data_IF_132867217692
#
_entry.id   IF_132867217692
#
_cell.length_a   1.000
_cell.length_b   1.000
_cell.length_c   1.000
_cell.angle_alpha   90.00
_cell.angle_beta   90.00
_cell.angle_gamma   90.00
#
_symmetry.space_group_name_H-M   'P 1'
#
loop_
_entity.id
_entity.type
_entity.pdbx_description
1 polymer ?
#
# COMPACT_ATOMS: atom_id res chain seq x y z
N UNK A 1 -13.65 -23.39 5.11
CA UNK A 1 -13.04 -21.80 5.57
C UNK A 1 -13.75 -20.72 4.97
N UNK A 2 -14.38 -20.03 5.60
CA UNK A 2 -15.41 -19.01 4.53
C UNK A 2 -14.32 -17.41 4.09
N UNK A 3 -14.39 -17.59 2.70
CA UNK A 3 -13.50 -16.73 2.14
C UNK A 3 -14.10 -15.36 1.80
N UNK A 4 -13.78 -14.43 2.72
CA UNK A 4 -14.62 -12.81 2.58
C UNK A 4 -14.36 -12.42 1.67
N UNK A 5 -15.08 -12.46 0.40
CA UNK A 5 -15.06 -12.07 -1.07
C UNK A 5 -15.26 -10.37 -1.04
N UNK A 6 -15.06 -9.31 -0.12
CA UNK A 6 -15.53 -8.09 0.41
C UNK A 6 -13.88 -7.89 0.27
N UNK A 7 -13.23 -8.47 1.22
CA UNK A 7 -11.68 -7.93 1.61
C UNK A 7 -10.73 -8.18 0.30
N UNK A 8 -11.19 -9.49 -0.86
CA UNK A 8 -10.77 -9.66 -1.97
C UNK A 8 -10.61 -8.08 -2.93
N UNK A 9 -11.97 -7.55 -3.21
CA UNK A 9 -12.24 -7.26 -3.67
C UNK A 9 -11.61 -5.63 -3.23
N UNK A 10 -11.79 -5.42 -2.38
CA UNK A 10 -10.66 -4.17 -1.28
C UNK A 10 -9.50 -4.23 -1.58
N UNK A 11 -8.46 -5.43 -1.60
CA UNK A 11 -7.52 -5.79 -1.91
C UNK A 11 -7.32 -5.60 -3.59
N UNK A 12 -7.87 -5.88 -4.36
CA UNK A 12 -7.57 -5.87 -5.79
C UNK A 12 -7.82 -3.96 -6.30
N UNK A 13 -8.87 -3.50 -5.92
CA UNK A 13 -8.78 -1.98 -5.79
C UNK A 13 -7.66 -1.25 -5.14
N UNK A 14 -7.05 -1.56 -4.27
CA UNK A 14 -5.90 -1.42 -3.52
C UNK A 14 -4.66 -1.26 -4.50
N UNK A 15 -4.32 -2.56 -5.08
CA UNK A 15 -3.07 -2.94 -6.10
C UNK A 15 -3.54 -1.79 -7.21
N UNK A 16 -4.64 -1.45 -7.38
CA UNK A 16 -4.74 -0.83 -8.90
C UNK A 16 -4.52 0.90 -8.38
N UNK A 17 -4.99 1.20 -7.37
CA UNK A 17 -4.51 2.72 -6.84
C UNK A 17 -3.12 3.05 -6.44
N UNK A 18 -2.10 1.38 -6.01
CA UNK A 18 -0.82 1.78 -6.44
C UNK A 18 -0.04 1.59 -7.75
N UNK A 19 -0.42 0.86 -8.56
CA UNK A 19 -0.03 1.13 -9.85
C UNK A 19 -0.04 2.36 -10.27
N UNK A 20 -1.40 2.92 -10.10
CA UNK A 20 -2.12 4.43 -10.99
C UNK A 20 -0.63 4.92 -9.85
N UNK A 21 -0.73 5.30 -8.51
CA UNK A 21 0.83 5.94 -8.31
C UNK A 21 1.86 5.93 -9.16
N UNK A 22 2.62 4.35 -9.02
CA UNK A 22 3.60 4.00 -9.61
C UNK A 22 3.62 4.94 -11.18
N UNK A 23 2.43 4.67 -12.24
CA UNK A 23 2.83 5.27 -12.84
C UNK A 23 2.83 7.11 -12.93
N UNK A 24 1.71 8.17 -12.87
CA UNK A 24 1.49 8.79 -11.91
C UNK A 24 3.01 9.76 -11.47
N UNK A 25 3.57 8.71 -10.62
CA UNK A 25 4.98 9.35 -10.20
C UNK A 25 5.68 9.87 -11.24
N UNK A 26 5.81 9.41 -12.73
CA UNK A 26 6.55 9.33 -13.76
C UNK A 26 6.10 10.95 -14.53
N UNK A 27 4.98 11.17 -14.45
CA UNK A 27 4.84 11.95 -15.06
C UNK A 27 4.97 13.78 -13.94
N UNK A 28 4.55 13.42 -12.80
CA UNK A 28 4.99 14.17 -11.52
C UNK A 28 6.34 14.66 -11.54
N UNK A 29 7.58 13.72 -11.70
CA UNK A 29 9.18 14.19 -12.03
C UNK A 29 9.72 14.58 -13.39
N UNK A 30 8.74 14.44 -14.42
CA UNK A 30 9.23 14.45 -15.63
C UNK A 30 8.70 15.59 -16.35
N UNK A 31 7.36 16.44 -15.74
CA UNK A 31 6.40 17.55 -16.63
C UNK A 31 7.05 18.90 -15.48
N UNK A 32 7.20 20.04 -16.41
CA UNK A 32 7.62 20.70 -15.59
C UNK A 32 6.08 21.02 -14.23
N UNK A 33 6.38 21.88 -13.18
CA UNK A 33 5.17 21.86 -12.10
C UNK A 33 4.44 22.91 -12.75
N UNK A 34 3.20 22.61 -12.86
CA UNK A 34 1.91 23.52 -13.14
C UNK A 34 1.44 23.33 -14.46
N UNK A 35 2.45 22.48 -15.31
CA UNK A 35 1.68 21.90 -16.54
C UNK A 35 0.28 20.93 -16.49
N UNK A 36 0.00 21.37 -17.80
CA UNK A 36 -1.76 20.52 -17.58
C UNK A 36 -1.02 19.26 -17.56
N UNK A 37 -0.27 18.31 -17.57
CA UNK A 37 -0.14 16.85 -17.91
C UNK A 37 0.20 16.64 -15.99
N UNK A 38 1.22 17.97 -15.52
CA UNK A 38 1.59 17.43 -13.94
C UNK A 38 0.38 17.97 -13.39
N UNK A 39 -0.56 18.45 -13.30
CA UNK A 39 -1.80 18.61 -12.68
C UNK A 39 -2.86 17.70 -12.64
N UNK A 40 -3.01 16.94 -14.03
CA UNK A 40 -3.58 15.95 -14.25
C UNK A 40 -2.88 14.75 -13.21
N UNK A 41 -1.38 14.40 -13.51
CA UNK A 41 -0.44 13.19 -12.31
C UNK A 41 -1.32 13.99 -11.47
N UNK A 42 -0.99 15.35 -10.66
CA UNK A 42 -1.02 15.06 -9.28
C UNK A 42 -2.46 15.11 -8.79
N UNK A 43 -3.64 15.42 -9.65
CA UNK A 43 -5.02 15.06 -9.03
C UNK A 43 -5.26 13.69 -8.82
N UNK A 44 -4.62 13.31 -10.42
CA UNK A 44 -4.54 11.74 -10.24
C UNK A 44 -4.36 10.84 -9.35
N UNK A 45 -2.98 10.98 -8.53
CA UNK A 45 -2.09 10.64 -7.83
C UNK A 45 -2.76 10.84 -6.02
N UNK A 46 -3.20 11.70 -6.06
CA UNK A 46 -4.27 12.40 -4.04
C UNK A 46 -5.39 11.78 -4.44
N UNK A 47 -6.24 11.07 -5.40
CA UNK A 47 -7.64 10.44 -5.80
C UNK A 47 -7.02 9.21 -5.34
N UNK A 48 -6.02 8.40 -5.75
CA UNK A 48 -5.65 7.18 -5.40
C UNK A 48 -5.16 7.11 -3.96
N UNK A 49 -4.47 8.24 -3.38
CA UNK A 49 -3.61 7.44 -2.20
C UNK A 49 -3.50 6.80 -1.33
N UNK A 50 -5.37 7.25 -1.04
CA UNK A 50 -6.03 6.00 0.03
C UNK A 50 -5.62 4.62 0.11
N UNK A 51 -5.25 4.27 -1.58
CA UNK A 51 -5.37 2.69 -1.72
C UNK A 51 -4.09 2.50 -1.14
N UNK A 52 -2.98 2.94 -0.95
CA UNK A 52 -1.72 2.39 -0.06
C UNK A 52 -2.14 2.02 1.59
N UNK A 53 -2.64 2.81 1.95
CA UNK A 53 -3.09 1.98 3.15
C UNK A 53 -4.33 1.03 3.24
N UNK A 54 -5.17 0.82 2.11
CA UNK A 54 -6.09 0.07 2.27
C UNK A 54 -5.35 -1.51 1.52
N UNK A 55 -4.51 -1.33 0.30
CA UNK A 55 -3.62 -2.71 0.44
C UNK A 55 -2.76 -3.20 1.37
N UNK A 56 -2.36 -2.56 2.12
CA UNK A 56 -1.65 -2.66 3.60
C UNK A 56 -2.75 -3.35 4.55
N UNK A 57 -3.65 -3.09 5.04
CA UNK A 57 -4.97 -3.37 5.90
C UNK A 57 -5.44 -4.56 5.05
N UNK A 58 -5.62 -4.90 3.85
CA UNK A 58 -5.94 -6.11 3.04
C UNK A 58 -5.35 -7.04 2.82
N UNK A 59 -4.08 -6.94 2.65
CA UNK A 59 -2.46 -8.05 3.12
C UNK A 59 -2.84 -8.59 4.27
N UNK A 60 -2.96 -7.50 5.67
CA UNK A 60 -2.42 -8.04 7.10
C UNK A 60 -4.02 -8.68 7.45
N UNK A 61 -4.70 -8.50 6.70
CA UNK A 61 -5.80 -9.46 7.38
C UNK A 61 -5.83 -10.78 7.77
N UNK A 62 -5.26 -11.46 7.18
CA UNK A 62 -4.36 -13.34 7.48
C UNK A 62 -4.12 -12.73 8.76
N UNK A 63 -3.07 -12.04 9.04
CA UNK A 63 -2.32 -12.17 10.49
C UNK A 63 -2.97 -11.95 11.49
N UNK A 64 -4.64 -11.17 11.45
CA UNK A 64 -5.62 -10.85 12.64
C UNK A 64 -6.22 -12.05 13.08
N UNK A 65 -6.43 -12.71 11.94
CA UNK A 65 -7.06 -14.09 12.07
C UNK A 65 -7.13 -15.33 13.03
N UNK A 66 -5.43 -15.71 13.77
CA UNK A 66 -4.46 -15.53 14.61
C UNK A 66 -4.76 -14.65 15.79
N UNK A 67 -5.48 -15.17 17.20
CA UNK A 67 -5.50 -14.92 18.21
C UNK A 67 -4.15 -14.83 18.66
N UNK A 68 -3.21 -13.97 18.26
CA UNK A 68 -1.94 -13.63 18.59
C UNK A 68 -1.81 -12.62 20.14
N UNK A 69 -0.86 -12.98 21.04
CA UNK A 69 -0.75 -12.28 22.12
C UNK A 69 0.12 -10.89 21.61
N UNK A 70 -0.19 -10.12 22.27
CA UNK A 70 0.64 -8.64 22.10
C UNK A 70 2.49 -9.13 22.69
N UNK A 71 2.33 -10.13 23.51
CA UNK A 71 3.66 -10.80 24.04
C UNK A 71 4.48 -11.05 22.66
N UNK A 72 3.90 -11.16 21.47
CA UNK A 72 4.66 -11.88 20.37
C UNK A 72 5.22 -11.18 19.34
N UNK A 73 4.67 -10.02 19.32
CA UNK A 73 5.05 -8.67 18.30
C UNK A 73 6.20 -8.44 18.30
N UNK A 74 7.39 -8.69 19.57
CA UNK A 74 8.31 -7.89 19.31
C UNK A 74 9.34 -9.23 18.28
N UNK A 75 9.01 -10.28 18.60
CA UNK A 75 10.05 -11.02 18.20
C UNK A 75 9.71 -11.22 16.48
N UNK A 76 8.57 -11.19 16.17
CA UNK A 76 7.84 -10.61 14.72
C UNK A 76 8.78 -9.19 13.95
N UNK A 77 8.41 -8.27 14.66
CA UNK A 77 8.91 -7.08 14.18
C UNK A 77 10.95 -7.39 14.37
N UNK A 78 11.31 -7.66 14.90
CA UNK A 78 12.87 -8.19 14.96
C UNK A 78 13.11 -9.34 13.52
N UNK A 79 12.21 -9.75 13.23
CA UNK A 79 12.16 -9.90 11.83
C UNK A 79 11.82 -9.59 10.46
N UNK A 80 11.30 -8.62 10.43
CA UNK A 80 11.11 -7.64 9.59
C UNK A 80 12.08 -6.39 9.39
N UNK A 81 12.70 -6.54 10.57
CA UNK A 81 13.62 -4.99 10.82
C UNK A 81 15.12 -5.43 10.58
N UNK A 82 15.15 -6.60 10.93
CA UNK A 82 16.88 -7.44 10.55
C UNK A 82 16.60 -7.26 9.35
N UNK A 83 16.27 -7.53 8.40
CA UNK A 83 16.60 -7.39 6.94
C UNK A 83 16.84 -6.40 6.61
N UNK A 84 15.58 -5.14 7.16
CA UNK A 84 15.94 -3.86 6.94
C UNK A 84 17.11 -3.08 7.40
N UNK A 85 17.66 -3.21 8.29
CA UNK A 85 18.87 -2.34 8.52
C UNK A 85 20.04 -3.22 8.09
N UNK A 86 19.93 -4.20 7.96
CA UNK A 86 20.98 -5.34 7.13
C UNK A 86 21.10 -5.06 5.63
N UNK A 87 19.74 -4.87 4.95
CA UNK A 87 19.76 -4.46 3.50
C UNK A 87 19.41 -3.21 3.35
N UNK A 88 19.95 -1.91 3.79
CA UNK A 88 19.70 -0.45 3.50
C UNK A 88 21.76 -0.22 3.52
#
# INVERSE_FOLDING_TARGET
>A
MERIAYIDYLKAFGIIGVIIIHLTSRYLTNSPVGSSLWLQASVLESLVRFSIIVFVMASGVLLLKKRQLIEDLPRRLKRVLIPYFYGL
#
